data_IF_655446959912
#
_entry.id   IF_655446959912
#
_cell.length_a   1.000
_cell.length_b   1.000
_cell.length_c   1.000
_cell.angle_alpha   90.00
_cell.angle_beta   90.00
_cell.angle_gamma   90.00
#
_symmetry.space_group_name_H-M   'P 1'
#
loop_
_entity.id
_entity.type
_entity.pdbx_description
1 polymer ?
#
# COMPACT_ATOMS: atom_id res chain seq x y z
N UNK A 1 -27.63 35.31 -60.46
CA UNK A 1 -26.97 36.25 -58.99
C UNK A 1 -27.68 35.45 -57.53
N UNK A 2 -28.88 34.85 -57.57
CA UNK A 2 -29.61 34.09 -56.08
C UNK A 2 -29.06 33.24 -55.62
N UNK A 3 -28.88 32.24 -56.83
CA UNK A 3 -28.30 30.94 -56.14
C UNK A 3 -26.71 30.98 -55.86
N UNK A 4 -25.88 31.41 -56.39
CA UNK A 4 -24.68 31.65 -55.61
C UNK A 4 -24.44 31.83 -54.08
N UNK A 5 -25.21 32.76 -53.69
CA UNK A 5 -25.56 33.79 -52.39
C UNK A 5 -26.07 33.02 -51.47
N UNK A 6 -27.21 31.96 -51.85
CA UNK A 6 -27.54 30.51 -51.07
C UNK A 6 -26.40 29.32 -50.53
N UNK A 7 -25.74 29.52 -51.54
CA UNK A 7 -24.61 28.17 -50.87
C UNK A 7 -23.70 28.84 -50.38
N UNK A 8 -23.35 29.72 -50.68
CA UNK A 8 -22.49 30.98 -49.69
C UNK A 8 -23.04 30.61 -48.29
N UNK A 9 -24.03 31.00 -48.22
CA UNK A 9 -24.59 31.30 -46.60
C UNK A 9 -24.82 29.47 -46.14
N UNK A 10 -24.86 28.55 -47.12
CA UNK A 10 -25.23 27.16 -46.33
C UNK A 10 -23.93 26.71 -45.92
N UNK A 11 -22.50 27.06 -46.38
CA UNK A 11 -21.45 26.61 -46.50
C UNK A 11 -20.68 27.17 -45.38
N UNK A 12 -21.17 28.66 -45.13
CA UNK A 12 -20.88 29.52 -43.89
C UNK A 12 -21.63 29.22 -42.62
N UNK A 13 -23.14 28.56 -42.35
CA UNK A 13 -23.59 28.28 -41.32
C UNK A 13 -23.51 26.76 -41.08
N UNK A 14 -22.99 25.48 -42.11
CA UNK A 14 -22.77 24.58 -41.56
C UNK A 14 -21.19 24.37 -41.57
N UNK A 15 -19.89 25.28 -41.44
CA UNK A 15 -18.85 25.66 -41.01
C UNK A 15 -18.98 25.99 -39.54
N UNK A 16 -19.92 27.10 -39.46
CA UNK A 16 -20.50 27.61 -38.32
C UNK A 16 -21.02 26.26 -37.04
N UNK A 17 -21.85 25.55 -37.78
CA UNK A 17 -22.36 24.38 -37.02
C UNK A 17 -21.08 23.60 -36.45
N UNK A 18 -20.54 23.20 -37.28
CA UNK A 18 -18.96 22.11 -36.99
C UNK A 18 -18.13 22.74 -35.88
N UNK A 19 -17.72 23.75 -36.01
CA UNK A 19 -17.29 24.27 -35.42
C UNK A 19 -17.71 24.52 -33.89
N UNK A 20 -19.10 24.72 -33.61
CA UNK A 20 -19.79 24.79 -32.21
C UNK A 20 -19.65 23.45 -31.64
N UNK A 21 -19.76 22.32 -32.58
CA UNK A 21 -19.76 20.86 -32.42
C UNK A 21 -18.26 20.67 -31.60
N UNK A 22 -17.45 21.27 -32.54
CA UNK A 22 -15.67 20.64 -31.96
C UNK A 22 -15.21 21.69 -30.33
N UNK A 23 -16.41 22.77 -30.58
CA UNK A 23 -15.95 23.90 -29.29
C UNK A 23 -16.82 22.98 -28.29
N UNK A 24 -18.12 22.51 -28.51
CA UNK A 24 -18.45 21.71 -27.45
C UNK A 24 -18.00 20.06 -26.76
N UNK A 25 -17.36 19.78 -27.73
CA UNK A 25 -16.55 18.31 -27.51
C UNK A 25 -14.85 18.72 -26.77
N UNK A 26 -14.95 19.98 -26.89
CA UNK A 26 -13.68 20.03 -25.83
C UNK A 26 -13.90 21.12 -24.48
N UNK A 27 -14.86 21.29 -24.26
CA UNK A 27 -15.33 21.80 -23.01
C UNK A 27 -15.93 20.36 -22.06
N UNK A 28 -16.41 18.93 -22.84
CA UNK A 28 -16.11 18.19 -21.50
C UNK A 28 -15.06 17.92 -21.03
N UNK A 29 -15.25 18.05 -19.82
CA UNK A 29 -13.66 17.08 -19.05
C UNK A 29 -13.34 15.71 -19.15
N UNK A 30 -12.44 15.49 -19.88
CA UNK A 30 -12.39 13.87 -20.14
C UNK A 30 -11.82 14.04 -19.14
N UNK A 31 -12.56 12.98 -18.39
CA UNK A 31 -12.40 11.76 -16.95
C UNK A 31 -11.32 11.20 -17.69
N UNK A 32 -10.10 11.27 -17.55
CA UNK A 32 -8.98 10.42 -17.91
C UNK A 32 -8.58 9.56 -16.43
N UNK A 33 -9.63 8.64 -16.16
CA UNK A 33 -9.19 7.42 -15.14
C UNK A 33 -7.64 6.62 -15.42
N UNK A 34 -6.92 7.75 -14.86
CA UNK A 34 -5.31 6.91 -14.05
C UNK A 34 -5.44 6.08 -13.42
N UNK A 35 -6.02 4.11 -13.59
CA UNK A 35 -6.13 3.71 -12.53
C UNK A 35 -4.49 3.12 -12.39
N UNK A 36 -3.43 4.03 -12.66
CA UNK A 36 -2.34 3.69 -11.87
C UNK A 36 -2.02 3.07 -10.64
N UNK A 37 -2.57 2.45 -10.33
CA UNK A 37 -2.77 1.39 -8.67
C UNK A 37 -2.60 0.33 -9.01
N UNK A 38 -2.00 -0.93 -8.43
CA UNK A 38 -1.99 -2.38 -8.52
C UNK A 38 -3.54 -2.45 -7.86
N UNK A 39 -4.03 -3.70 -8.57
CA UNK A 39 -5.08 -4.06 -8.30
C UNK A 39 -5.38 -4.24 -6.48
N UNK A 40 -5.96 -3.54 -5.50
CA UNK A 40 -6.00 -4.07 -4.61
C UNK A 40 -7.37 -5.39 -4.19
N UNK A 41 -6.62 -6.35 -3.66
CA UNK A 41 -7.74 -7.29 -2.98
C UNK A 41 -8.33 -6.99 -1.50
N UNK A 42 -9.66 -7.63 -1.73
CA UNK A 42 -10.18 -7.04 -0.42
C UNK A 42 -9.89 -7.92 0.91
N UNK A 43 -9.12 -6.86 2.24
CA UNK A 43 -9.13 -8.32 2.97
C UNK A 43 -10.01 -8.51 3.63
N UNK A 44 -10.03 -9.75 4.06
CA UNK A 44 -11.00 -10.87 5.04
C UNK A 44 -11.15 -10.28 6.23
N UNK A 45 -11.55 -9.14 6.87
CA UNK A 45 -11.28 -8.33 8.11
C UNK A 45 -12.58 -8.58 8.72
N UNK A 46 -12.94 -8.86 10.23
CA UNK A 46 -13.72 -8.55 10.73
C UNK A 46 -13.82 -8.18 12.13
N UNK A 47 -13.48 -7.24 12.44
CA UNK A 47 -12.92 -6.59 13.72
C UNK A 47 -13.75 -6.98 15.00
N UNK A 48 -14.47 -7.63 14.93
CA UNK A 48 -15.08 -8.40 16.52
C UNK A 48 -14.70 -9.31 16.52
N UNK A 49 -14.29 -9.99 15.33
CA UNK A 49 -13.62 -11.82 15.95
C UNK A 49 -12.22 -11.33 16.44
N UNK A 50 -12.56 -11.58 17.74
CA UNK A 50 -11.05 -11.35 18.84
C UNK A 50 -10.12 -12.45 18.60
N UNK A 51 -10.13 -13.94 17.92
CA UNK A 51 -9.54 -14.83 17.70
C UNK A 51 -8.37 -13.92 16.55
N UNK A 52 -9.32 -13.89 15.67
CA UNK A 52 -8.57 -13.23 14.19
C UNK A 52 -7.80 -12.05 14.81
N UNK A 53 -7.99 -11.21 15.82
CA UNK A 53 -7.19 -10.27 15.94
C UNK A 53 -5.96 -10.79 16.89
N UNK A 54 -6.17 -11.67 17.56
CA UNK A 54 -5.49 -12.07 18.59
C UNK A 54 -3.74 -12.62 17.76
N UNK A 55 -4.31 -13.65 16.58
CA UNK A 55 -3.63 -13.85 15.73
C UNK A 55 -3.23 -12.65 14.96
N UNK A 56 -3.39 -12.03 14.85
CA UNK A 56 -3.15 -10.70 13.87
C UNK A 56 -1.76 -10.56 14.98
N UNK A 57 -2.43 -9.87 16.54
CA UNK A 57 -1.70 -9.24 17.06
C UNK A 57 -0.12 -10.07 17.53
N UNK A 58 -0.35 -11.23 17.15
CA UNK A 58 0.79 -12.42 17.45
C UNK A 58 1.86 -12.33 16.38
N UNK A 59 0.99 -11.95 14.93
CA UNK A 59 2.13 -11.75 13.85
C UNK A 59 2.53 -10.58 13.71
N UNK A 60 1.73 -9.62 14.38
CA UNK A 60 2.94 -8.40 14.05
C UNK A 60 4.10 -8.69 15.31
N UNK A 61 3.79 -9.22 16.39
CA UNK A 61 4.54 -9.19 17.10
C UNK A 61 5.90 -10.00 16.36
N UNK A 62 5.60 -11.14 16.14
CA UNK A 62 6.53 -11.89 15.45
C UNK A 62 7.12 -11.15 14.29
N UNK A 63 6.74 -10.80 13.01
CA UNK A 63 7.29 -10.10 12.17
C UNK A 63 7.67 -8.82 11.46
N UNK A 64 6.46 -8.00 12.52
CA UNK A 64 6.29 -6.53 12.11
C UNK A 64 7.27 -5.66 13.31
N UNK A 65 7.28 -6.03 14.98
CA UNK A 65 7.77 -5.55 15.51
C UNK A 65 8.82 -5.25 15.91
N UNK A 66 10.26 -5.61 14.91
CA UNK A 66 11.04 -5.82 15.49
C UNK A 66 11.57 -3.96 14.33
N UNK A 67 10.82 -3.85 13.58
CA UNK A 67 11.49 -3.13 12.76
C UNK A 67 10.36 -1.72 12.96
N UNK A 68 8.97 -2.44 12.97
CA UNK A 68 8.09 -0.84 12.76
C UNK A 68 7.45 -0.74 14.47
N UNK A 69 7.55 0.59 14.66
CA UNK A 69 6.36 1.11 16.00
C UNK A 69 5.58 0.99 15.56
N UNK A 70 4.30 1.09 17.07
CA UNK A 70 3.08 1.30 16.89
C UNK A 70 3.11 2.24 17.99
N UNK A 71 3.23 3.69 17.77
CA UNK A 71 3.93 4.31 18.78
C UNK A 71 2.79 4.88 19.50
N UNK A 72 1.57 4.53 19.49
CA UNK A 72 0.03 5.47 19.98
C UNK A 72 -0.77 4.23 20.59
N UNK A 73 0.10 2.99 20.30
CA UNK A 73 -0.66 1.54 20.88
C UNK A 73 0.21 1.42 22.19
N UNK A 74 -0.52 1.11 23.20
CA UNK A 74 -0.06 0.18 24.48
C UNK A 74 -0.12 -1.00 24.82
N UNK A 75 0.77 -1.89 25.42
CA UNK A 75 -0.01 -3.60 25.12
C UNK A 75 -0.79 -3.52 26.14
N UNK A 76 -0.79 -3.02 27.04
CA UNK A 76 -2.18 -3.16 27.83
C UNK A 76 -3.83 -2.87 27.30
N UNK A 77 -3.87 -1.91 26.57
CA UNK A 77 -4.60 -1.24 25.67
C UNK A 77 -5.09 -2.97 24.57
N UNK A 78 -4.02 -3.35 24.23
CA UNK A 78 -4.22 -4.93 23.15
C UNK A 78 -4.88 -5.70 24.00
N UNK A 79 -4.44 -5.95 25.43
CA UNK A 79 -4.67 -7.39 26.51
C UNK A 79 -6.53 -6.41 26.92
N UNK A 80 -6.62 -5.57 26.62
CA UNK A 80 -8.43 -5.06 27.46
C UNK A 80 -8.87 -5.24 25.98
N UNK A 81 -8.34 -5.07 24.81
CA UNK A 81 -9.27 -5.07 23.60
C UNK A 81 -9.57 -6.26 22.96
N UNK A 82 -8.42 -7.06 23.43
CA UNK A 82 -8.67 -8.49 23.05
C UNK A 82 -9.11 -9.69 24.06
N UNK A 83 -9.56 -9.00 25.49
CA UNK A 83 -9.83 -9.74 26.43
C UNK A 83 -8.70 -10.71 26.74
N UNK A 84 -7.51 -10.78 26.50
CA UNK A 84 -6.37 -11.42 26.76
C UNK A 84 -5.93 -11.05 28.58
N UNK A 85 -5.17 -11.99 28.79
CA UNK A 85 -4.38 -11.90 29.87
C UNK A 85 -2.96 -10.68 29.74
N UNK A 86 -2.74 -10.21 31.02
CA UNK A 86 -1.93 -9.21 30.50
C UNK A 86 -0.09 -9.95 30.21
N UNK A 87 -0.54 -10.87 31.12
CA UNK A 87 1.00 -12.07 31.18
C UNK A 87 1.14 -12.24 29.64
N UNK A 88 -0.16 -13.43 29.13
CA UNK A 88 -0.15 -13.49 27.40
C UNK A 88 0.21 -12.76 26.87
N UNK A 89 -0.45 -11.20 26.98
CA UNK A 89 0.46 -10.25 26.26
C UNK A 89 1.88 -9.40 26.15
N UNK A 90 2.13 -10.25 27.38
CA UNK A 90 3.87 -9.87 28.08
C UNK A 90 4.96 -10.53 26.75
N UNK A 91 4.42 -12.05 26.76
CA UNK A 91 5.12 -13.41 26.38
C UNK A 91 4.87 -13.09 25.22
N UNK A 92 3.86 -12.75 24.37
CA UNK A 92 3.59 -12.54 22.80
C UNK A 92 4.20 -11.36 22.10
N UNK A 93 4.44 -10.42 22.76
CA UNK A 93 4.67 -8.72 22.64
C UNK A 93 5.39 -8.49 22.85
N UNK A 94 6.20 -8.60 23.97
CA UNK A 94 7.19 -8.11 24.97
C UNK A 94 8.51 -8.73 24.77
N UNK A 95 9.25 -7.86 23.46
CA UNK A 95 10.64 -9.08 23.69
C UNK A 95 11.88 -7.70 23.74
N UNK A 96 11.12 -6.72 23.99
CA UNK A 96 12.21 -5.95 23.96
C UNK A 96 12.46 -4.44 25.24
N UNK A 97 13.35 -4.43 25.46
CA UNK A 97 14.11 -3.78 26.98
C UNK A 97 13.97 -2.43 26.64
N UNK A 98 13.82 -1.63 28.36
CA UNK A 98 13.88 -0.34 28.17
C UNK A 98 15.27 0.38 28.35
N UNK A 99 15.45 1.80 28.47
CA UNK A 99 16.59 2.25 28.56
C UNK A 99 17.84 2.00 29.49
N UNK A 100 17.22 0.60 30.41
CA UNK A 100 17.55 0.77 32.01
C UNK A 100 18.26 -1.12 31.58
N UNK A 101 18.02 -1.72 30.80
CA UNK A 101 17.71 -3.07 30.68
C UNK A 101 16.86 -4.12 31.26
N UNK A 102 15.97 -3.30 31.78
CA UNK A 102 14.62 -4.17 32.11
C UNK A 102 13.72 -4.15 31.45
N UNK A 103 12.61 -5.21 31.08
CA UNK A 103 11.87 -5.72 29.85
C UNK A 103 10.70 -4.47 30.16
N UNK A 104 10.50 -3.82 28.76
CA UNK A 104 9.04 -2.81 28.73
C UNK A 104 8.05 -3.33 29.54
N UNK A 105 7.52 -2.08 30.14
CA UNK A 105 6.52 -2.46 30.57
C UNK A 105 4.92 -2.83 30.14
N UNK A 106 4.07 -3.39 30.53
CA UNK A 106 2.90 -3.63 29.44
C UNK A 106 2.17 -2.32 29.58
N UNK A 107 2.49 -1.46 30.38
CA UNK A 107 1.65 -0.11 30.14
C UNK A 107 2.25 1.07 29.17
N UNK A 108 3.57 0.62 28.59
CA UNK A 108 4.53 1.55 27.77
C UNK A 108 3.84 1.83 26.41
N UNK A 109 3.99 2.62 25.72
CA UNK A 109 3.80 2.90 23.93
C UNK A 109 5.09 1.63 23.57
N UNK A 110 3.96 0.85 22.24
CA UNK A 110 5.17 0.23 21.54
C UNK A 110 5.88 0.91 20.91
N UNK A 111 6.91 1.18 21.27
CA UNK A 111 8.13 1.81 20.50
C UNK A 111 9.50 0.21 20.23
N UNK A 112 10.10 0.91 18.98
CA UNK A 112 11.34 -0.45 18.96
C UNK A 112 12.63 0.25 18.76
N UNK A 113 13.64 -0.15 18.72
CA UNK A 113 15.14 -0.19 18.91
C UNK A 113 15.36 0.69 17.25
N UNK A 114 14.80 -0.03 16.36
CA UNK A 114 15.19 0.71 15.52
C UNK A 114 15.39 2.49 15.38
N UNK A 115 16.17 3.04 14.76
CA UNK A 115 16.78 4.22 14.78
C UNK A 115 16.35 4.81 13.23
N UNK A 116 16.08 6.29 13.15
CA UNK A 116 16.06 6.40 11.75
C UNK A 116 17.42 6.48 10.93
N UNK A 117 18.17 6.93 11.53
CA UNK A 117 19.70 6.56 10.73
C UNK A 117 20.29 5.27 10.47
N UNK A 118 19.85 4.30 11.19
CA UNK A 118 20.46 2.59 11.10
C UNK A 118 19.21 2.12 10.17
N UNK A 119 18.16 2.58 10.33
CA UNK A 119 17.00 2.24 8.95
C UNK A 119 17.60 2.99 7.68
N UNK A 120 17.91 4.11 7.60
CA UNK A 120 18.31 4.54 6.16
C UNK A 120 19.44 4.17 5.81
N UNK A 121 20.36 3.52 6.56
CA UNK A 121 22.03 2.65 6.12
C UNK A 121 21.18 1.40 5.63
N UNK A 122 20.97 0.26 6.55
CA UNK A 122 20.24 -1.01 6.61
C UNK A 122 19.25 -0.96 5.12
N UNK A 123 17.97 -0.04 5.38
CA UNK A 123 17.24 0.03 3.97
C UNK A 123 16.90 0.65 2.89
N UNK A 124 17.43 1.61 3.22
CA UNK A 124 17.72 3.40 2.42
C UNK A 124 16.48 4.45 2.30
N UNK A 125 15.85 3.73 3.53
CA UNK A 125 14.96 4.84 4.15
C UNK A 125 14.31 4.69 6.10
N UNK A 126 13.75 5.29 6.34
CA UNK A 126 13.27 5.57 7.56
C UNK A 126 11.78 4.38 7.46
N UNK A 127 12.47 3.33 8.37
CA UNK A 127 10.74 2.48 8.70
C UNK A 127 9.44 3.39 9.07
N UNK A 128 8.54 3.54 8.63
CA UNK A 128 7.79 3.95 9.53
C UNK A 128 6.82 3.52 10.22
N UNK A 129 6.44 4.39 11.50
CA UNK A 129 5.39 4.04 12.13
C UNK A 129 4.00 3.55 11.72
N UNK A 130 3.32 1.75 12.41
CA UNK A 130 2.04 1.59 11.75
C UNK A 130 1.09 1.78 12.29
N UNK A 131 0.86 2.58 13.58
CA UNK A 131 -0.12 3.27 14.21
C UNK A 131 -1.34 3.19 13.41
N UNK A 132 -1.19 3.75 12.53
CA UNK A 132 -2.56 4.53 11.68
C UNK A 132 -2.20 4.18 10.35
N UNK A 133 -1.28 3.34 10.09
CA UNK A 133 -1.21 2.51 8.48
C UNK A 133 -2.27 2.21 7.76
N UNK A 134 -3.59 1.21 8.79
CA UNK A 134 -5.05 0.84 8.27
C UNK A 134 -5.55 2.17 7.77
N UNK A 135 -5.73 3.50 8.73
CA UNK A 135 -6.46 4.45 8.27
C UNK A 135 -5.83 5.09 7.09
N UNK A 136 -4.60 5.22 6.83
CA UNK A 136 -4.02 6.00 5.89
C UNK A 136 -4.03 5.59 4.25
N UNK A 137 -3.98 4.36 4.38
CA UNK A 137 -3.67 3.19 3.07
C UNK A 137 -5.02 2.72 2.90
N UNK A 138 -5.54 2.03 3.80
CA UNK A 138 -6.54 1.32 3.91
C UNK A 138 -6.39 -0.51 4.53
N UNK A 139 -7.20 -1.11 5.28
CA UNK A 139 -6.88 -2.36 4.96
C UNK A 139 -6.51 -3.26 3.95
N UNK A 140 -7.55 -3.09 3.01
CA UNK A 140 -7.01 -3.63 1.47
C UNK A 140 -5.60 -3.28 1.11
N UNK A 141 -5.35 -1.98 1.15
CA UNK A 141 -4.00 -2.17 0.87
C UNK A 141 -2.65 -2.90 1.73
N UNK A 142 -2.66 -3.24 2.86
CA UNK A 142 -1.99 -3.67 3.52
C UNK A 142 -1.76 -5.09 3.24
N UNK A 143 -3.37 -5.87 3.09
CA UNK A 143 -3.40 -6.93 3.02
C UNK A 143 -2.63 -7.40 1.26
N UNK A 144 -2.84 -6.68 0.61
CA UNK A 144 -2.63 -6.63 -0.95
C UNK A 144 -0.79 -6.66 -0.44
N UNK A 145 -0.44 -5.67 -0.33
CA UNK A 145 0.73 -5.68 0.22
C UNK A 145 1.94 -6.53 0.14
N UNK A 146 1.37 -7.11 1.85
CA UNK A 146 2.08 -8.24 2.62
C UNK A 146 1.38 -9.54 1.37
N UNK A 147 0.93 -9.45 0.66
CA UNK A 147 0.92 -11.06 0.10
C UNK A 147 1.30 -10.79 -1.57
N UNK A 148 1.85 -9.29 -1.70
CA UNK A 148 2.30 -9.49 -3.14
C UNK A 148 4.23 -9.21 -3.33
N UNK A 149 4.77 -9.38 -2.27
CA UNK A 149 6.37 -8.99 -2.70
C UNK A 149 6.80 -10.67 -3.64
N UNK A 150 7.41 -10.07 -4.27
CA UNK A 150 7.93 -11.17 -5.49
C UNK A 150 9.49 -11.04 -5.55
N UNK A 151 10.09 -12.12 -6.35
CA UNK A 151 11.80 -11.70 -5.86
C UNK A 151 12.00 -11.06 -7.27
N UNK A 152 13.01 -9.87 -7.13
CA UNK A 152 13.97 -9.09 -7.29
C UNK A 152 15.10 -8.96 -7.22
N UNK A 153 15.53 -9.69 -8.20
CA UNK A 153 17.57 -9.39 -7.83
C UNK A 153 18.24 -8.15 -8.14
N UNK A 154 17.30 -7.17 -8.82
CA UNK A 154 18.07 -5.56 -8.99
C UNK A 154 17.58 -5.11 -7.22
N UNK A 155 16.50 -5.55 -6.61
CA UNK A 155 16.37 -4.67 -5.20
C UNK A 155 17.77 -5.42 -4.40
N UNK A 156 18.30 -3.99 -3.64
CA UNK A 156 19.09 -4.23 -2.59
C UNK A 156 18.55 -5.53 -1.45
N UNK A 157 17.51 -5.60 -1.11
CA UNK A 157 16.67 -6.77 -0.59
C UNK A 157 16.35 -7.97 -0.80
N UNK A 158 16.45 -7.96 -2.29
CA UNK A 158 15.74 -9.34 -3.24
C UNK A 158 14.69 -9.47 -3.00
N UNK A 159 14.27 -8.60 -2.79
CA UNK A 159 12.26 -8.40 -3.42
C UNK A 159 11.71 -6.96 -3.57
N UNK A 160 10.48 -6.90 -4.16
CA UNK A 160 9.76 -5.99 -4.76
C UNK A 160 8.75 -5.89 -4.30
N UNK A 161 7.81 -5.33 -4.81
CA UNK A 161 6.24 -5.16 -4.88
C UNK A 161 5.25 -4.14 -5.76
N UNK A 162 4.73 -4.43 -6.29
CA UNK A 162 3.19 -4.23 -7.14
C UNK A 162 2.68 -3.39 -6.58
N UNK A 163 2.03 -3.11 -5.53
CA UNK A 163 1.11 -2.03 -4.67
C UNK A 163 2.31 -1.17 -4.44
N UNK A 164 3.62 -1.36 -4.08
CA UNK A 164 4.25 -0.02 -3.65
C UNK A 164 5.79 -0.37 -4.65
N UNK A 165 6.00 -0.01 -5.94
CA UNK A 165 7.33 -0.42 -6.37
C UNK A 165 8.57 0.39 -5.65
N UNK A 166 9.85 -0.73 -6.02
CA UNK A 166 10.85 0.35 -5.47
C UNK A 166 11.38 0.05 -4.13
N UNK A 167 10.12 -0.81 -3.48
CA UNK A 167 10.65 -0.94 -1.79
C UNK A 167 11.71 -1.38 -1.07
N UNK A 168 11.52 -0.70 0.13
CA UNK A 168 13.13 -1.01 0.81
C UNK A 168 12.88 -1.61 1.99
N UNK A 169 11.32 -2.26 2.20
CA UNK A 169 11.39 -3.61 2.98
C UNK A 169 11.62 -4.81 2.59
N UNK A 170 12.00 -5.77 3.11
CA UNK A 170 12.66 -7.49 2.34
C UNK A 170 11.14 -7.93 3.12
N UNK A 171 10.98 -9.08 1.82
CA UNK A 171 9.56 -9.93 2.27
C UNK A 171 9.39 -11.02 3.81
N UNK A 172 9.00 -10.37 4.36
CA UNK A 172 9.44 -10.85 6.19
C UNK A 172 8.28 -12.17 6.19
N UNK A 173 7.57 -12.49 5.43
CA UNK A 173 6.70 -13.36 5.32
C UNK A 173 6.90 -14.84 4.22
N UNK A 174 8.23 -14.53 3.96
CA UNK A 174 8.37 -15.17 2.24
C UNK A 174 8.21 -16.94 2.90
N UNK A 175 8.60 -17.27 4.23
CA UNK A 175 8.54 -18.57 5.12
C UNK A 175 7.07 -19.37 5.31
N UNK A 176 6.44 -18.16 5.13
CA UNK A 176 4.95 -18.59 5.26
C UNK A 176 4.28 -19.07 3.50
N UNK A 177 4.62 -17.58 2.31
CA UNK A 177 3.86 -17.88 1.54
C UNK A 177 4.98 -18.16 0.31
N UNK A 178 6.17 -18.70 0.87
CA UNK A 178 7.12 -19.32 -0.67
C UNK A 178 7.78 -18.06 -0.76
N UNK A 179 8.63 -18.18 -2.17
CA UNK A 179 9.63 -17.17 -3.05
C UNK A 179 8.17 -16.77 -4.33
N UNK A 180 8.04 -15.65 -4.39
CA UNK A 180 6.96 -15.72 -5.59
C UNK A 180 7.75 -15.29 -6.62
N UNK A 181 7.41 -15.29 -7.82
CA UNK A 181 8.51 -15.47 -9.29
C UNK A 181 7.68 -14.50 -9.39
N UNK A 182 8.05 -13.18 -10.30
CA UNK A 182 7.24 -12.18 -11.46
C UNK A 182 7.03 -12.68 -12.71
N UNK A 183 5.82 -12.56 -12.57
CA UNK A 183 4.90 -13.16 -14.82
C UNK A 183 4.86 -11.72 -15.12
N UNK A 184 5.77 -11.43 -15.95
CA UNK A 184 5.87 -10.45 -17.00
C UNK A 184 4.99 -10.78 -18.42
N UNK A 185 3.88 -9.95 -18.82
CA UNK A 185 3.22 -9.84 -20.07
C UNK A 185 3.40 -8.57 -20.84
N UNK A 186 3.86 -8.56 -22.10
CA UNK A 186 4.22 -7.74 -23.04
C UNK A 186 2.38 -7.20 -23.66
N UNK A 187 2.55 -5.84 -23.74
CA UNK A 187 1.43 -5.30 -23.91
C UNK A 187 1.88 -3.82 -24.82
N UNK A 188 0.91 -3.32 -25.44
CA UNK A 188 1.19 -2.20 -26.31
C UNK A 188 0.44 -1.23 -25.73
N UNK A 189 0.89 -0.08 -25.50
CA UNK A 189 0.90 1.07 -25.44
C UNK A 189 0.88 1.86 -26.29
N UNK A 190 -0.03 1.88 -27.15
CA UNK A 190 -0.18 2.54 -28.74
C UNK A 190 0.70 1.96 -29.40
N UNK A 191 1.86 2.81 -29.55
CA UNK A 191 3.06 2.01 -30.80
C UNK A 191 4.39 1.53 -29.92
N UNK A 192 4.02 1.27 -28.51
CA UNK A 192 5.15 1.04 -27.60
C UNK A 192 4.86 -0.33 -27.14
N UNK A 193 5.94 -1.62 -26.99
CA UNK A 193 5.86 -2.26 -26.62
C UNK A 193 6.93 -1.98 -25.10
N UNK A 194 5.37 -2.67 -24.27
CA UNK A 194 6.24 -2.57 -22.59
C UNK A 194 5.86 -3.78 -22.14
N UNK A 195 6.93 -4.70 -21.34
CA UNK A 195 6.41 -5.47 -20.49
C UNK A 195 5.82 -5.08 -19.03
N UNK A 196 4.71 -5.46 -18.49
CA UNK A 196 4.11 -5.38 -17.90
C UNK A 196 3.73 -6.41 -16.80
N UNK A 197 4.29 -6.60 -15.67
CA UNK A 197 3.48 -7.41 -14.40
C UNK A 197 2.33 -7.51 -14.13
N UNK A 198 2.49 -8.93 -14.57
CA UNK A 198 0.76 -10.07 -14.64
C UNK A 198 0.24 -9.30 -13.24
#
# INVERSE_FOLDING_TARGET
MKIANMQMIKKATMKTTILSFIAAALLTPVMALASGGAHLESAPIDINDKESLRRGAQAFGDYCYSCHAASFMRFNRIAKDLDMEEQDVREMLIHTYNKKGAPTKIGDLMKVSMTADYAKEAFGTAVPDLSLSARARGPNWIYTYLRSFYVDSDRPTGFNNPVFPDVGMPNVLWSLQGLQEPEYKTVMHGDVEVEELE
#
